data_IF_697714636006
#
_entry.id   IF_697714636006
#
_cell.length_a   1.000
_cell.length_b   1.000
_cell.length_c   1.000
_cell.angle_alpha   90.00
_cell.angle_beta   90.00
_cell.angle_gamma   90.00
#
_symmetry.space_group_name_H-M   'P 1'
#
loop_
_entity.id
_entity.type
_entity.pdbx_description
1 polymer ?
#
# COMPACT_ATOMS: atom_id res chain seq x y z
N UNK A 1 -4.60 24.22 11.37
CA UNK A 1 -3.51 24.51 11.36
C UNK A 1 -3.19 26.14 10.07
N UNK A 2 -2.22 26.89 10.93
CA UNK A 2 -2.52 28.26 9.79
C UNK A 2 -0.71 28.06 8.78
N UNK A 3 -0.92 28.46 7.15
CA UNK A 3 0.08 28.66 6.38
C UNK A 3 1.19 29.30 6.36
N UNK A 4 2.33 29.16 6.80
CA UNK A 4 3.55 29.70 6.58
C UNK A 4 3.40 30.26 4.87
N UNK A 5 4.13 31.36 5.45
CA UNK A 5 4.16 32.43 4.79
C UNK A 5 5.29 32.51 3.90
N UNK A 6 5.08 32.59 2.31
CA UNK A 6 6.14 32.59 1.13
C UNK A 6 7.21 33.74 0.69
N UNK A 7 6.76 34.46 1.57
CA UNK A 7 7.09 36.39 1.07
C UNK A 7 9.17 36.55 1.09
N UNK A 8 9.32 36.36 0.12
CA UNK A 8 11.23 36.59 0.39
C UNK A 8 11.54 35.10 0.06
N UNK A 9 11.06 33.27 -0.19
CA UNK A 9 11.57 32.49 -0.24
C UNK A 9 11.95 31.92 -1.57
N UNK A 10 11.57 32.79 -2.59
CA UNK A 10 11.55 32.56 -4.09
C UNK A 10 12.54 33.54 -4.65
N UNK A 11 13.66 33.27 -5.54
CA UNK A 11 14.11 33.90 -6.65
C UNK A 11 13.48 34.63 -6.97
N UNK A 12 13.86 36.53 -7.06
CA UNK A 12 13.16 37.55 -7.50
C UNK A 12 14.16 38.35 -7.87
N UNK A 13 13.76 39.20 -8.55
CA UNK A 13 14.99 40.31 -9.11
C UNK A 13 15.02 41.33 -7.71
N UNK A 14 14.36 41.64 -7.17
CA UNK A 14 13.95 42.70 -5.98
C UNK A 14 14.18 42.22 -4.84
N UNK A 15 14.62 40.69 -4.41
CA UNK A 15 14.84 40.23 -3.76
C UNK A 15 16.39 39.72 -3.57
N UNK A 16 17.49 40.68 -3.16
CA UNK A 16 18.77 40.54 -2.52
C UNK A 16 18.91 39.20 -1.74
N UNK A 17 17.95 38.44 -1.00
CA UNK A 17 18.08 37.01 -0.05
C UNK A 17 18.45 35.85 -1.24
N UNK A 18 19.30 34.86 -0.80
CA UNK A 18 19.62 33.82 -1.12
C UNK A 18 17.89 32.91 -1.41
N UNK A 19 17.12 32.43 -2.11
CA UNK A 19 15.98 31.83 -2.42
C UNK A 19 16.38 30.32 -1.75
N UNK A 20 15.14 30.56 -0.41
CA UNK A 20 14.87 29.20 0.16
C UNK A 20 14.17 27.65 -0.73
N UNK A 21 13.53 28.04 -1.33
CA UNK A 21 11.98 27.41 -1.87
C UNK A 21 12.78 27.48 -3.86
N UNK A 22 12.83 26.79 -4.38
CA UNK A 22 13.09 26.23 -5.74
C UNK A 22 12.36 24.93 -6.32
N UNK A 23 11.14 25.49 -6.32
CA UNK A 23 10.08 24.66 -6.45
C UNK A 23 10.08 24.54 -8.14
N UNK A 24 10.20 23.20 -8.67
CA UNK A 24 10.25 22.66 -9.95
C UNK A 24 8.88 22.95 -11.11
N UNK A 25 7.93 23.18 -10.74
CA UNK A 25 6.84 23.45 -10.91
C UNK A 25 6.12 24.62 -10.18
N UNK A 26 5.20 25.52 -11.35
CA UNK A 26 4.73 27.01 -10.38
C UNK A 26 3.73 26.95 -9.45
N UNK A 27 3.89 27.53 -8.31
CA UNK A 27 3.47 27.78 -7.19
C UNK A 27 1.75 28.05 -7.58
N UNK A 28 1.09 27.44 -8.30
CA UNK A 28 0.11 27.76 -8.37
C UNK A 28 -1.43 26.53 -8.27
N UNK A 29 -2.03 26.96 -7.66
CA UNK A 29 -3.66 25.63 -8.14
C UNK A 29 -3.52 25.04 -9.09
N UNK A 30 -4.10 23.63 -9.41
CA UNK A 30 -4.93 23.10 -10.42
C UNK A 30 -5.93 22.82 -10.04
N UNK A 31 -7.29 22.90 -11.06
CA UNK A 31 -8.52 22.54 -10.73
C UNK A 31 -8.52 21.01 -11.03
N UNK A 32 -7.65 20.23 -10.61
CA UNK A 32 -7.82 19.02 -10.42
C UNK A 32 -7.03 18.69 -9.27
N UNK A 33 -6.96 17.22 -8.88
CA UNK A 33 -6.61 16.49 -7.33
C UNK A 33 -5.89 15.79 -7.70
N UNK A 34 -4.54 15.16 -6.82
CA UNK A 34 -3.95 13.97 -7.40
C UNK A 34 -5.28 12.83 -7.01
N UNK A 35 -4.56 11.52 -8.17
CA UNK A 35 -5.58 10.36 -7.76
C UNK A 35 -5.15 9.53 -6.78
N UNK A 36 -6.46 8.46 -5.68
CA UNK A 36 -6.15 8.06 -4.99
C UNK A 36 -5.35 6.79 -5.41
N UNK A 37 -4.01 6.82 -4.80
CA UNK A 37 -3.19 5.52 -4.92
C UNK A 37 -3.96 3.91 -4.66
N UNK A 38 -3.95 3.33 -6.08
CA UNK A 38 -4.76 2.18 -5.67
C UNK A 38 -4.06 1.42 -4.37
N UNK A 39 -4.41 0.58 -3.44
CA UNK A 39 -3.39 -0.05 -3.35
C UNK A 39 -2.21 -1.01 -3.39
N UNK A 40 -1.50 -1.33 -3.14
CA UNK A 40 -0.52 -2.22 -4.13
C UNK A 40 -1.01 -3.63 -3.69
N UNK A 41 -1.39 -4.58 -4.53
CA UNK A 41 -1.86 -6.28 -4.39
C UNK A 41 -0.92 -6.57 -2.66
N UNK A 42 -1.33 -7.21 -1.56
CA UNK A 42 -0.24 -7.63 -0.51
C UNK A 42 -1.04 -9.18 -0.45
N UNK A 43 -0.13 -9.99 -0.03
CA UNK A 43 -0.15 -11.68 -0.55
C UNK A 43 -1.35 -11.63 1.02
N UNK A 44 -2.64 -11.72 1.13
CA UNK A 44 -3.16 -12.13 1.55
C UNK A 44 -3.32 -13.57 2.32
N UNK A 45 -3.87 -14.21 2.94
CA UNK A 45 -3.92 -15.03 3.89
C UNK A 45 -3.08 -15.89 3.99
N UNK A 46 -1.75 -15.33 4.78
CA UNK A 46 -0.20 -15.70 4.97
C UNK A 46 -0.33 -16.45 6.17
N UNK A 47 -1.50 -15.66 7.33
CA UNK A 47 -1.64 -16.77 8.40
C UNK A 47 -2.21 -18.30 8.69
N UNK A 48 -3.11 -18.61 7.94
CA UNK A 48 -3.74 -19.70 7.36
C UNK A 48 -2.89 -20.18 6.60
N UNK A 49 -1.90 -20.09 5.51
CA UNK A 49 -0.96 -20.41 5.10
C UNK A 49 0.60 -21.28 6.06
N UNK A 50 0.95 -20.28 6.80
CA UNK A 50 1.61 -20.53 7.66
C UNK A 50 1.35 -22.10 8.42
N UNK A 51 -0.03 -21.86 9.07
CA UNK A 51 -0.33 -23.04 9.97
C UNK A 51 -0.71 -23.87 9.22
N UNK A 52 -1.26 -23.85 8.44
CA UNK A 52 -0.99 -25.37 7.35
C UNK A 52 0.53 -25.95 6.83
N UNK A 53 1.28 -24.86 6.60
CA UNK A 53 2.73 -25.35 6.54
C UNK A 53 3.38 -26.02 7.62
N UNK A 54 2.80 -25.55 9.14
CA UNK A 54 3.62 -25.63 10.21
C UNK A 54 2.72 -26.80 10.62
N UNK A 55 1.50 -27.59 10.47
CA UNK A 55 0.72 -29.00 10.04
C UNK A 55 1.36 -30.35 9.53
N UNK A 56 1.62 -29.65 8.33
CA UNK A 56 2.40 -30.46 7.15
C UNK A 56 3.85 -30.59 7.80
N UNK A 57 4.66 -29.84 8.31
CA UNK A 57 5.70 -30.44 8.93
C UNK A 57 5.75 -31.18 10.07
N UNK A 58 5.23 -31.06 10.67
CA UNK A 58 4.74 -32.10 12.23
C UNK A 58 4.33 -33.19 11.88
N UNK A 59 3.62 -33.68 10.79
CA UNK A 59 2.62 -34.70 10.44
C UNK A 59 2.88 -34.96 9.22
N UNK A 60 3.96 -35.15 8.56
CA UNK A 60 4.65 -36.02 7.54
C UNK A 60 3.45 -35.24 6.29
N UNK A 61 3.80 -34.13 6.30
CA UNK A 61 2.98 -33.80 4.71
C UNK A 61 1.09 -34.09 4.97
N UNK A 62 0.82 -34.75 6.09
CA UNK A 62 -0.66 -35.82 5.87
C UNK A 62 -1.61 -34.76 5.99
N UNK A 63 -2.89 -34.61 4.55
CA UNK A 63 -3.09 -33.93 4.20
C UNK A 63 -4.85 -34.76 5.14
N UNK A 64 -5.12 -35.70 5.91
CA UNK A 64 -6.20 -35.93 6.29
C UNK A 64 -5.68 -35.81 7.90
N UNK A 65 -4.48 -35.91 8.41
CA UNK A 65 -4.07 -35.17 9.43
C UNK A 65 -4.34 -33.74 10.03
N UNK A 66 -4.00 -33.03 8.83
CA UNK A 66 -4.09 -31.50 8.79
C UNK A 66 -5.65 -30.95 7.87
N UNK A 67 -6.55 -31.62 8.17
CA UNK A 67 -7.57 -31.26 7.08
C UNK A 67 -8.41 -29.78 7.72
N UNK A 68 -8.36 -29.53 9.04
CA UNK A 68 -8.75 -28.67 9.74
C UNK A 68 -7.87 -27.73 8.57
N UNK A 69 -6.67 -27.11 8.77
CA UNK A 69 -5.83 -26.10 8.30
C UNK A 69 -5.97 -26.40 7.25
N UNK A 70 -5.42 -26.64 6.55
CA UNK A 70 -6.37 -26.94 4.76
C UNK A 70 -7.66 -26.32 4.58
N UNK A 71 -8.71 -27.05 4.87
CA UNK A 71 -10.09 -25.89 4.81
C UNK A 71 -10.17 -24.51 5.26
N UNK A 72 -9.57 -24.11 6.60
CA UNK A 72 -8.95 -22.96 7.26
C UNK A 72 -8.51 -21.88 6.08
N UNK A 73 -6.82 -22.72 4.99
CA UNK A 73 -6.97 -21.63 4.38
C UNK A 73 -7.69 -21.75 2.96
N UNK A 74 -8.35 -22.69 2.18
CA UNK A 74 -8.87 -22.79 1.35
C UNK A 74 -10.21 -21.78 1.15
N UNK A 75 -11.07 -21.73 3.32
CA UNK A 75 -12.10 -20.96 3.19
C UNK A 75 -11.69 -19.44 3.33
N UNK A 76 -9.99 -18.62 3.74
CA UNK A 76 -10.09 -17.83 3.15
C UNK A 76 -9.13 -17.59 1.88
N UNK A 77 -8.20 -18.49 0.97
CA UNK A 77 -8.13 -18.08 0.00
C UNK A 77 -9.40 -17.84 -1.28
N UNK A 78 -10.79 -18.53 -1.05
CA UNK A 78 -11.64 -18.40 -1.64
C UNK A 78 -12.45 -17.06 -1.54
N UNK A 79 -12.47 -15.95 -0.26
CA UNK A 79 -12.77 -15.31 0.30
C UNK A 79 -11.99 -13.70 -0.56
N UNK A 80 -10.49 -14.33 -0.37
CA UNK A 80 -9.46 -13.48 -1.10
C UNK A 80 -9.64 -13.19 -2.59
N UNK A 81 -9.96 -14.48 -3.78
CA UNK A 81 -10.29 -14.35 -4.64
C UNK A 81 -11.83 -13.63 -4.78
N UNK A 82 -12.66 -13.47 -4.07
CA UNK A 82 -14.10 -12.59 -4.39
C UNK A 82 -13.56 -11.27 -4.30
N UNK A 83 -12.68 -10.67 -3.48
CA UNK A 83 -12.25 -9.32 -2.92
C UNK A 83 -11.00 -9.19 -3.93
N UNK A 84 -10.61 -9.81 -4.61
CA UNK A 84 -9.52 -9.63 -5.55
C UNK A 84 -9.75 -8.51 -6.35
N UNK A 85 -8.96 -7.60 -6.86
CA UNK A 85 -9.39 -6.86 -8.01
C UNK A 85 -9.05 -7.97 -9.08
N UNK A 86 -10.25 -7.91 -10.29
CA UNK A 86 -9.93 -8.10 -11.06
C UNK A 86 -8.24 -8.28 -12.11
N UNK A 87 -7.30 -8.93 -11.86
CA UNK A 87 -6.44 -8.66 -12.56
C UNK A 87 -6.55 -8.70 -14.28
N UNK A 88 -6.99 -8.14 -15.03
CA UNK A 88 -6.76 -7.13 -16.53
C UNK A 88 -6.33 -5.87 -16.43
#
# INVERSE_FOLDING_TARGET
MSLPSLRGRLARLNNGKRPVLKPNKPLMLANQVGARRRDLGEATCILEMSLMMACWKQNEFSDTICAKEIKDFFDCASKAEVTGIPWD
#
